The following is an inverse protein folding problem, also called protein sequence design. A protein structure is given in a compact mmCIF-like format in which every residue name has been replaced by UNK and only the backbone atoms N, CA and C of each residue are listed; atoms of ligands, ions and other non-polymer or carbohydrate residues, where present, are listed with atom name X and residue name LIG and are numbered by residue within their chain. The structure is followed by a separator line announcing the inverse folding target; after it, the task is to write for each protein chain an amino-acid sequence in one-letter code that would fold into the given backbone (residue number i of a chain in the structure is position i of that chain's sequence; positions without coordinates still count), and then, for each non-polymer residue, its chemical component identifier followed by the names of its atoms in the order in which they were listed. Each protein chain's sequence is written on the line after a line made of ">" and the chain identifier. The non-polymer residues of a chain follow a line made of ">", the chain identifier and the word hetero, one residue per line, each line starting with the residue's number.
data_IF_423481002961
#
_entry.id   IF_423481002961
#
_cell.length_a   1.000
_cell.length_b   1.000
_cell.length_c   1.000
_cell.angle_alpha   90.00
_cell.angle_beta   90.00
_cell.angle_gamma   90.00
#
_symmetry.space_group_name_H-M   'P 1'
#
loop_
_entity.id
_entity.type
_entity.pdbx_description
1 polymer ?
#
# COMPACT_ATOMS: atom_id res chain seq x y z
N UNK A 1 20.02 19.62 1.41
CA UNK A 1 19.37 18.26 1.74
C UNK A 1 17.80 18.23 1.69
N UNK A 2 17.60 17.45 1.06
CA UNK A 2 15.85 17.33 0.77
C UNK A 2 15.53 16.15 1.52
N UNK A 3 14.32 16.33 1.98
CA UNK A 3 13.69 14.56 2.97
C UNK A 3 12.76 14.50 3.02
N UNK A 4 11.73 13.70 2.79
CA UNK A 4 10.26 13.74 2.98
C UNK A 4 10.22 13.30 4.61
N UNK A 5 11.32 13.25 5.57
CA UNK A 5 11.15 12.06 6.75
C UNK A 5 12.36 12.33 7.06
N UNK A 6 12.50 13.09 8.62
CA UNK A 6 13.43 13.67 9.67
C UNK A 6 14.02 12.11 10.74
N UNK A 7 14.12 11.06 10.17
CA UNK A 7 14.36 10.00 11.17
C UNK A 7 15.96 10.28 11.92
N UNK A 8 16.40 9.61 13.04
CA UNK A 8 17.75 10.15 13.57
C UNK A 8 19.07 9.20 12.66
N UNK A 9 19.01 9.01 11.78
CA UNK A 9 20.21 8.44 10.65
C UNK A 9 20.13 9.44 9.88
N UNK A 10 19.12 10.21 9.34
CA UNK A 10 19.06 11.33 8.48
C UNK A 10 19.58 12.85 9.32
N UNK A 11 19.11 12.67 10.41
CA UNK A 11 19.47 13.99 11.17
C UNK A 11 21.42 14.21 11.98
N UNK A 12 21.88 12.70 11.58
CA UNK A 12 22.90 12.59 12.06
C UNK A 12 23.93 13.23 10.44
N UNK A 13 22.98 12.97 9.99
CA UNK A 13 23.99 13.04 8.24
C UNK A 13 23.45 14.58 8.14
N UNK A 14 22.79 15.27 8.00
CA UNK A 14 22.27 16.57 7.63
C UNK A 14 23.46 17.32 9.44
N UNK A 15 23.42 17.01 10.36
CA UNK A 15 24.74 17.74 11.15
C UNK A 15 26.09 17.51 10.54
N UNK A 16 26.18 16.41 10.03
CA UNK A 16 27.62 15.82 9.21
C UNK A 16 28.34 17.15 8.48
N UNK A 17 27.14 17.13 7.65
CA UNK A 17 27.36 17.35 6.17
C UNK A 17 27.21 18.83 5.69
N UNK A 18 26.11 19.47 6.92
CA UNK A 18 25.77 21.04 6.91
C UNK A 18 26.26 21.84 7.94
N UNK A 19 26.86 23.02 7.73
CA UNK A 19 27.23 24.03 8.63
C UNK A 19 26.16 25.41 8.72
N UNK A 20 25.59 25.39 9.69
CA UNK A 20 23.82 26.18 9.61
C UNK A 20 23.25 26.19 8.63
N UNK A 21 22.74 25.41 8.38
CA UNK A 21 21.62 24.71 7.56
C UNK A 21 19.99 25.74 8.34
N UNK A 22 19.82 26.58 7.49
CA UNK A 22 18.04 26.89 7.44
C UNK A 22 17.05 25.71 6.96
N UNK A 23 16.55 25.31 7.98
CA UNK A 23 15.69 24.25 7.46
C UNK A 23 13.86 25.18 7.29
N UNK A 24 13.31 24.41 6.17
CA UNK A 24 12.29 24.67 5.47
C UNK A 24 11.19 23.82 5.36
N UNK A 25 10.40 23.97 6.06
CA UNK A 25 9.10 22.97 6.13
C UNK A 25 8.37 23.28 5.44
N UNK A 26 7.73 22.32 4.60
CA UNK A 26 6.14 22.52 3.64
C UNK A 26 5.26 21.43 4.22
N UNK A 27 4.23 21.90 4.99
CA UNK A 27 3.22 20.77 5.54
C UNK A 27 4.08 20.83 7.10
N UNK A 28 2.95 19.90 8.00
CA UNK A 28 3.12 19.51 9.23
C UNK A 28 3.88 18.52 8.97
N UNK A 29 5.20 18.72 10.37
CA UNK A 29 6.57 17.66 10.48
C UNK A 29 5.64 16.55 11.15
N UNK A 30 6.04 15.43 10.34
CA UNK A 30 5.88 14.03 11.27
C UNK A 30 4.89 13.67 10.94
N UNK A 31 3.98 13.74 10.67
CA UNK A 31 2.92 13.75 10.59
C UNK A 31 2.41 12.91 8.62
N UNK A 32 2.73 11.93 7.97
CA UNK A 32 1.75 11.68 6.94
C UNK A 32 0.27 11.01 7.50
N UNK A 33 -0.43 11.39 8.63
CA UNK A 33 -1.20 10.85 8.53
C UNK A 33 -2.32 11.95 8.62
N UNK A 34 -1.98 12.94 8.87
CA UNK A 34 -3.36 13.78 9.64
C UNK A 34 -4.29 14.47 8.30
N UNK A 35 -4.04 13.56 6.83
CA UNK A 35 -5.22 13.24 5.53
C UNK A 35 -5.68 12.30 5.25
N UNK A 36 -4.92 11.07 5.56
CA UNK A 36 -5.66 9.76 5.56
C UNK A 36 -7.02 9.34 7.01
N UNK A 37 -8.08 8.94 5.96
CA UNK A 37 -9.27 8.15 6.47
C UNK A 37 -8.38 6.78 6.64
N UNK A 38 -8.66 6.62 7.84
CA UNK A 38 -8.18 4.90 8.34
C UNK A 38 -9.41 4.26 8.73
N UNK A 39 -9.84 3.30 8.09
CA UNK A 39 -10.66 2.40 8.31
C UNK A 39 -10.52 1.13 8.85
N UNK A 40 -10.82 0.57 10.08
CA UNK A 40 -10.60 -0.93 10.43
C UNK A 40 -11.01 -2.09 9.94
N UNK A 41 -11.35 -3.51 10.04
CA UNK A 41 -12.36 -4.19 10.12
C UNK A 41 -11.60 -5.49 10.76
N UNK A 42 -12.38 -6.37 12.09
CA UNK A 42 -11.70 -6.98 13.15
C UNK A 42 -13.00 -8.53 12.22
N UNK A 43 -12.55 -8.98 11.36
CA UNK A 43 -12.79 -10.08 11.13
C UNK A 43 -11.93 -11.42 10.50
N UNK A 44 -12.12 -12.63 10.87
CA UNK A 44 -11.75 -13.91 10.48
C UNK A 44 -10.73 -13.68 9.27
N UNK A 45 -10.28 -14.99 9.36
CA UNK A 45 -9.40 -14.99 7.75
C UNK A 45 -10.89 -15.61 6.63
N UNK A 46 -11.32 -16.36 7.04
CA UNK A 46 -12.66 -17.25 5.82
C UNK A 46 -13.38 -15.91 5.31
N UNK A 47 -13.45 -14.75 6.15
CA UNK A 47 -14.19 -13.92 5.62
C UNK A 47 -13.93 -12.78 5.43
N UNK A 48 -12.17 -12.85 5.25
CA UNK A 48 -11.43 -11.65 4.19
C UNK A 48 -11.74 -11.42 2.96
N UNK A 49 -11.82 -12.28 1.92
CA UNK A 49 -12.03 -12.62 0.70
C UNK A 49 -13.58 -12.10 0.56
N UNK A 50 -14.29 -12.54 1.32
CA UNK A 50 -16.11 -12.01 1.08
C UNK A 50 -16.08 -10.53 1.25
N UNK A 51 -15.14 -10.18 2.43
CA UNK A 51 -15.37 -8.68 2.35
C UNK A 51 -14.34 -7.57 0.99
N UNK A 52 -13.44 -8.59 1.01
CA UNK A 52 -12.18 -7.61 0.03
C UNK A 52 -13.77 -7.50 -1.50
N UNK A 53 -14.17 -8.44 -1.96
CA UNK A 53 -15.03 -8.38 -3.16
C UNK A 53 -16.10 -7.59 -2.73
N UNK A 54 -16.69 -7.56 -1.58
CA UNK A 54 -17.55 -6.47 -0.78
C UNK A 54 -17.55 -5.13 -1.44
N UNK A 55 -16.19 -4.59 -1.23
CA UNK A 55 -15.59 -3.23 -1.02
C UNK A 55 -15.37 -2.76 -2.46
N UNK A 56 -14.58 -4.12 -3.29
CA UNK A 56 -14.08 -3.26 -4.31
C UNK A 56 -14.99 -3.75 -5.62
N UNK A 57 -16.30 -4.65 -5.35
CA UNK A 57 -17.53 -4.27 -5.92
C UNK A 57 -18.72 -2.97 -5.65
N UNK A 58 -18.08 -2.49 -4.59
CA UNK A 58 -18.82 -1.09 -4.60
C UNK A 58 -18.74 -0.25 -5.38
N UNK A 59 -19.15 0.79 -5.94
CA UNK A 59 -19.08 1.71 -6.72
C UNK A 59 -18.45 3.21 -6.05
N UNK A 60 -17.97 2.55 -4.74
CA UNK A 60 -17.39 3.86 -3.72
C UNK A 60 -15.98 4.17 -4.13
N UNK A 61 -15.25 3.46 -4.97
CA UNK A 61 -13.49 3.23 -5.05
C UNK A 61 -13.18 3.00 -6.68
N UNK A 62 -12.67 4.28 -7.59
CA UNK A 62 -12.50 4.20 -8.94
C UNK A 62 -11.20 3.59 -9.18
N UNK A 63 -11.05 2.59 -10.16
CA UNK A 63 -9.70 1.97 -10.60
C UNK A 63 -8.30 3.29 -10.61
N UNK A 64 -7.41 2.94 -10.50
CA UNK A 64 -6.45 2.01 -9.96
C UNK A 64 -6.41 1.57 -7.98
N UNK A 65 -6.97 0.25 -7.90
CA UNK A 65 -7.07 -0.15 -6.52
C UNK A 65 -5.55 -1.06 -6.23
N UNK A 66 -4.85 -1.17 -4.99
CA UNK A 66 -3.77 -1.46 -5.19
C UNK A 66 -4.55 -2.42 -3.33
N UNK A 67 -3.88 -3.73 -3.17
CA UNK A 67 -3.84 -4.66 -2.21
C UNK A 67 -2.56 -5.39 -2.12
N UNK A 68 -2.49 -4.88 -0.55
CA UNK A 68 -1.24 -5.45 -0.13
C UNK A 68 -1.00 -6.61 0.53
N UNK A 69 -0.13 -8.05 -0.21
CA UNK A 69 0.05 -8.90 0.73
C UNK A 69 0.80 -8.99 1.30
N UNK A 70 1.78 -10.09 2.19
CA UNK A 70 2.60 -10.33 2.77
C UNK A 70 3.33 -11.55 2.37
N UNK A 71 2.92 -12.06 1.23
CA UNK A 71 3.52 -13.91 0.60
C UNK A 71 3.10 -13.36 -1.20
N UNK A 72 4.42 -13.71 -1.53
CA UNK A 72 4.28 -13.90 -3.01
C UNK A 72 2.71 -15.26 -3.56
N UNK A 73 2.96 -16.19 -2.57
CA UNK A 73 2.05 -17.29 -3.22
C UNK A 73 0.87 -16.70 -2.66
N UNK A 74 0.63 -15.94 -1.83
CA UNK A 74 -0.86 -15.20 -1.47
C UNK A 74 -1.45 -14.33 -2.49
N UNK A 75 -0.48 -13.34 -3.38
CA UNK A 75 -0.85 -12.61 -4.26
C UNK A 75 -0.90 -13.85 -5.59
N UNK A 76 -0.80 -14.23 -6.27
CA UNK A 76 -0.99 -15.11 -6.91
C UNK A 76 -2.58 -15.64 -7.04
N UNK A 77 -2.42 -16.01 -5.48
CA UNK A 77 -4.02 -16.83 -5.54
C UNK A 77 -4.92 -16.22 -5.06
N UNK A 78 -5.17 -14.93 -4.67
CA UNK A 78 -5.79 -13.73 -4.27
C UNK A 78 -5.72 -13.25 -5.98
N UNK A 79 -5.14 -13.15 -6.70
CA UNK A 79 -5.25 -12.23 -7.79
C UNK A 79 -6.26 -13.53 -8.86
N UNK A 80 -5.61 -14.47 -8.95
CA UNK A 80 -6.57 -15.91 -9.41
C UNK A 80 -8.27 -15.92 -8.69
N UNK A 81 -8.02 -16.19 -7.50
CA UNK A 81 -9.49 -15.43 -6.98
C UNK A 81 -10.44 -14.70 -7.73
N UNK A 82 -9.71 -13.21 -7.89
CA UNK A 82 -9.97 -11.67 -8.44
C UNK A 82 -10.81 -12.12 -9.61
N UNK A 83 -9.67 -12.90 -10.44
CA UNK A 83 -9.81 -12.74 -11.81
C UNK A 83 -10.94 -14.04 -11.82
N UNK A 84 -11.35 -14.74 -11.62
CA UNK A 84 -12.50 -15.92 -11.07
C UNK A 84 -13.83 -14.79 -10.99
N UNK A 85 -13.64 -14.24 -10.19
CA UNK A 85 -15.02 -13.44 -9.87
C UNK A 85 -15.07 -12.11 -11.05
N UNK A 86 -14.70 -12.11 -12.34
CA UNK A 86 -14.69 -11.09 -13.12
C UNK A 86 -13.67 -9.81 -13.25
N UNK A 87 -12.58 -9.73 -12.00
CA UNK A 87 -12.15 -8.55 -11.88
C UNK A 87 -10.90 -9.04 -12.92
N UNK A 88 -9.97 -7.49 -12.86
CA UNK A 88 -8.71 -7.90 -13.76
C UNK A 88 -8.09 -7.28 -13.03
N UNK A 89 -7.13 -8.23 -12.11
CA UNK A 89 -6.10 -8.05 -11.06
C UNK A 89 -4.78 -8.55 -12.01
N UNK A 90 -3.34 -7.07 -11.79
CA UNK A 90 -2.24 -7.51 -12.18
C UNK A 90 -1.46 -8.05 -10.69
N UNK A 91 -0.28 -8.93 -10.63
CA UNK A 91 0.67 -9.35 -9.53
C UNK A 91 1.56 -8.93 -9.77
N UNK A 92 2.28 -8.07 -8.49
CA UNK A 92 3.56 -7.74 -8.09
C UNK A 92 4.20 -8.50 -6.99
N UNK A 93 5.07 -9.07 -7.29
CA UNK A 93 6.53 -9.30 -6.17
C UNK A 93 7.43 -10.06 -6.70
N UNK A 94 8.75 -10.19 -5.77
CA UNK A 94 9.96 -10.34 -6.20
C UNK A 94 9.92 -11.90 -6.79
N UNK A 95 9.20 -12.43 -7.36
CA UNK A 95 8.99 -13.36 -8.17
C UNK A 95 8.81 -13.61 -9.40
N UNK A 96 8.05 -12.01 -10.29
CA UNK A 96 7.65 -11.67 -11.56
C UNK A 96 8.99 -11.48 -12.12
N UNK A 97 9.26 -11.96 -13.14
CA UNK A 97 10.49 -11.55 -14.31
C UNK A 97 10.54 -9.29 -14.57
N UNK A 98 11.11 -9.27 -14.64
CA UNK A 98 11.29 -7.43 -15.09
C UNK A 98 10.40 -7.33 -16.17
N UNK A 99 10.00 -8.17 -17.34
CA UNK A 99 8.75 -8.03 -18.41
C UNK A 99 7.72 -7.67 -17.71
N UNK A 100 7.60 -8.35 -16.89
CA UNK A 100 6.06 -9.20 -15.90
C UNK A 100 5.88 -7.71 -14.91
N UNK A 101 6.88 -7.30 -14.59
CA UNK A 101 6.69 -6.15 -13.72
C UNK A 101 6.52 -4.90 -14.57
N UNK A 102 7.02 -4.67 -15.68
CA UNK A 102 6.89 -3.78 -16.73
C UNK A 102 5.60 -3.47 -17.04
N UNK A 103 4.95 -4.74 -17.42
CA UNK A 103 3.53 -5.20 -18.12
C UNK A 103 2.76 -4.99 -17.05
N UNK A 104 2.86 -5.17 -16.15
CA UNK A 104 1.33 -4.91 -14.59
C UNK A 104 1.88 -3.71 -14.30
N UNK A 105 2.73 -2.71 -14.27
CA UNK A 105 3.16 -1.00 -14.23
C UNK A 105 2.04 -0.44 -15.61
N UNK A 106 2.33 -0.96 -16.57
CA UNK A 106 1.69 -0.21 -17.95
C UNK A 106 0.11 -0.32 -17.93
N UNK A 107 0.16 -1.86 -17.91
CA UNK A 107 -1.65 -2.11 -17.98
C UNK A 107 -2.28 -1.83 -16.69
N UNK A 108 -1.66 -1.24 -15.37
CA UNK A 108 -2.22 -0.88 -14.17
C UNK A 108 -2.50 1.15 -14.62
N UNK A 109 -1.36 1.71 -15.30
CA UNK A 109 -1.73 2.46 -15.83
C UNK A 109 -2.55 3.38 -16.93
N UNK A 110 -2.47 2.16 -18.07
CA UNK A 110 -3.27 2.21 -19.28
C UNK A 110 -4.78 2.08 -19.12
N UNK A 111 -4.77 1.48 -17.81
CA UNK A 111 -6.70 1.24 -17.34
C UNK A 111 -6.96 -0.16 -17.89
N UNK A 112 -6.39 -1.15 -18.28
CA UNK A 112 -5.82 -2.03 -19.04
C UNK A 112 -6.23 -3.17 -17.54
N UNK A 113 -5.82 -3.21 -16.44
CA UNK A 113 -5.84 -3.62 -15.27
C UNK A 113 -6.46 -2.69 -14.16
N UNK A 114 -7.55 -3.28 -12.99
CA UNK A 114 -7.96 -2.22 -12.44
C UNK A 114 -7.68 -2.51 -11.03
N UNK A 115 -7.16 -3.41 -10.51
CA UNK A 115 -6.58 -3.74 -9.17
C UNK A 115 -5.06 -4.69 -9.35
N UNK A 116 -3.81 -3.65 -8.50
CA UNK A 116 -2.77 -4.00 -8.48
C UNK A 116 -2.24 -5.23 -6.63
N UNK A 117 -2.09 -6.24 -7.32
CA UNK A 117 -2.10 -7.29 -6.22
C UNK A 117 -0.64 -7.14 -5.28
N UNK A 118 -0.14 -6.90 -4.76
CA UNK A 118 1.36 -6.55 -4.62
C UNK A 118 1.88 -7.04 -3.22
N UNK A 119 3.53 -7.43 -3.33
CA UNK A 119 3.86 -7.70 -1.65
C UNK A 119 4.89 -6.43 -1.25
N UNK A 120 5.21 -6.48 -0.21
CA UNK A 120 6.22 -4.87 0.38
C UNK A 120 7.09 -4.67 -0.65
N UNK A 121 8.12 -5.96 -0.47
CA UNK A 121 9.09 -6.00 -1.55
C UNK A 121 9.27 -5.16 -2.69
N UNK A 122 8.30 -5.65 -3.42
CA UNK A 122 7.93 -5.11 -4.83
C UNK A 122 7.07 -3.97 -5.11
N UNK A 123 6.31 -3.42 -3.98
CA UNK A 123 5.66 -2.17 -3.71
C UNK A 123 6.93 -1.21 -3.58
N UNK A 124 7.93 -1.53 -2.98
CA UNK A 124 9.06 -0.17 -2.74
C UNK A 124 9.34 0.43 -3.80
N UNK A 125 9.65 1.38 -4.46
CA UNK A 125 10.13 2.33 -5.52
C UNK A 125 9.29 1.80 -6.48
N UNK A 126 7.92 1.62 -6.54
CA UNK A 126 7.10 2.16 -7.74
C UNK A 126 6.76 3.01 -7.89
N UNK A 127 6.17 3.72 -9.05
CA UNK A 127 5.65 4.93 -9.13
C UNK A 127 4.13 4.70 -9.23
N UNK A 128 3.79 4.34 -7.99
CA UNK A 128 1.98 4.35 -8.60
C UNK A 128 1.64 5.42 -7.71
N UNK A 129 1.68 6.69 -8.20
CA UNK A 129 0.67 7.47 -7.49
C UNK A 129 -0.87 7.84 -7.34
N UNK A 130 -1.51 8.74 -6.75
CA UNK A 130 -3.06 8.89 -7.15
C UNK A 130 -4.19 7.54 -7.25
N UNK A 131 -3.87 6.40 -6.10
CA UNK A 131 -4.77 5.11 -6.66
C UNK A 131 -5.71 5.58 -5.24
N UNK A 132 -6.72 4.98 -6.25
CA UNK A 132 -7.83 5.26 -4.62
C UNK A 132 -8.38 4.47 -3.72
N UNK A 133 -8.04 3.36 -3.98
CA UNK A 133 -7.98 2.61 -2.37
C UNK A 133 -6.31 2.48 -2.78
N UNK A 134 -5.70 1.96 -1.07
CA UNK A 134 -5.20 1.14 -0.69
C UNK A 134 -5.56 0.13 0.32
N UNK A 135 -5.56 -1.39 0.08
CA UNK A 135 -6.16 -2.08 1.13
C UNK A 135 -5.08 -3.31 1.44
N UNK A 136 -4.97 -3.38 2.57
CA UNK A 136 -4.20 -4.30 3.24
C UNK A 136 -4.40 -5.56 3.75
N UNK A 137 -4.66 -6.47 2.68
CA UNK A 137 -5.23 -7.71 2.85
C UNK A 137 -4.78 -9.02 4.19
N UNK A 138 -3.38 -7.92 4.03
CA UNK A 138 -2.27 -8.54 5.37
C UNK A 138 -1.90 -7.87 6.08
N UNK A 139 -1.88 -7.75 7.25
CA UNK A 139 -1.35 -6.68 7.64
C UNK A 139 0.35 -6.42 7.46
N UNK A 140 1.00 -5.21 7.25
CA UNK A 140 2.27 -5.13 7.38
C UNK A 140 3.45 -5.63 9.09
N UNK A 141 4.38 -6.05 8.20
CA UNK A 141 5.20 -6.70 9.65
C UNK A 141 5.82 -5.57 10.25
N UNK A 142 6.06 -4.43 10.02
CA UNK A 142 5.96 -3.01 10.71
C UNK A 142 5.61 -1.78 10.36
N UNK A 143 5.62 -1.13 11.31
CA UNK A 143 4.88 0.32 11.08
C UNK A 143 5.69 1.18 10.02
N UNK A 144 6.57 1.00 9.73
CA UNK A 144 7.48 1.75 8.52
C UNK A 144 6.55 1.12 7.16
N UNK A 145 6.69 0.04 7.51
CA UNK A 145 6.01 -0.94 5.83
C UNK A 145 4.40 -0.54 6.32
N UNK A 146 3.82 -0.28 6.79
CA UNK A 146 2.44 0.03 6.51
C UNK A 146 2.66 1.76 6.58
N UNK A 147 2.68 2.19 7.14
CA UNK A 147 3.23 3.98 6.71
C UNK A 147 3.55 3.70 4.88
N UNK A 148 4.50 2.90 4.30
CA UNK A 148 4.69 2.81 3.07
C UNK A 148 3.80 2.89 1.99
N UNK A 149 2.91 1.55 2.73
CA UNK A 149 1.80 0.96 2.12
C UNK A 149 0.88 2.28 1.90
N UNK A 150 0.36 3.04 2.51
CA UNK A 150 -0.57 4.28 2.79
C UNK A 150 -0.22 4.80 2.20
N UNK A 151 1.50 5.34 1.99
CA UNK A 151 1.57 6.38 1.22
C UNK A 151 1.50 6.53 -0.09
N UNK A 152 0.89 4.91 -0.88
CA UNK A 152 1.34 5.29 -1.87
C UNK A 152 -0.35 6.44 -2.75
N UNK A 153 -1.48 6.84 -1.97
CA UNK A 153 -2.29 7.56 -2.10
C UNK A 153 -1.90 9.26 -2.14
N UNK A 154 -2.17 9.65 -4.06
CA UNK A 154 -2.31 10.82 -4.04
C UNK A 154 -3.39 11.79 -2.90
N UNK A 155 -2.94 13.30 -3.16
CA UNK A 155 -3.87 14.18 -2.85
C UNK A 155 -5.33 13.88 -2.40
N UNK A 156 -5.57 12.79 -3.09
CA UNK A 156 -7.05 12.54 -3.21
C UNK A 156 -7.75 11.98 -1.57
N UNK A 157 -8.45 12.38 -1.21
CA UNK A 157 -9.47 11.38 -0.06
C UNK A 157 -10.29 10.02 -0.69
N UNK A 158 -9.81 8.88 -0.36
CA UNK A 158 -10.88 7.98 0.56
C UNK A 158 -9.91 6.79 0.68
N UNK A 159 -9.81 5.96 1.93
CA UNK A 159 -8.68 5.31 2.58
C UNK A 159 -10.25 4.17 3.85
N UNK A 160 -9.95 3.16 3.93
CA UNK A 160 -9.06 1.84 4.40
C UNK A 160 -9.27 0.51 4.72
N UNK A 161 -8.62 -0.20 4.57
CA UNK A 161 -9.34 -1.89 5.13
C UNK A 161 -8.20 -2.46 5.98
N UNK A 162 -8.29 -2.51 7.32
CA UNK A 162 -7.41 -3.67 8.13
C UNK A 162 -7.99 -5.19 8.16
N UNK A 163 -7.21 -6.10 7.80
CA UNK A 163 -7.66 -7.42 8.42
C UNK A 163 -5.95 -8.18 9.16
N UNK A 164 -6.48 -8.57 10.41
CA UNK A 164 -6.33 -9.69 11.09
C UNK A 164 -6.22 -10.13 12.57
N UNK A 165 -6.66 -11.25 13.07
CA UNK A 165 -7.21 -11.87 14.49
C UNK A 165 -6.23 -11.15 15.80
N UNK A 166 -6.57 -10.04 16.42
CA UNK A 166 -6.12 -10.37 17.44
C UNK A 166 -6.50 -11.04 18.89
N UNK A 167 -5.36 -12.06 19.13
CA UNK A 167 -5.42 -12.65 20.39
C UNK A 167 -4.56 -11.92 21.48
N UNK A 168 -5.53 -11.19 22.44
CA UNK A 168 -5.23 -10.27 23.18
C UNK A 168 -5.11 -11.42 24.51
N UNK A 169 -3.91 -11.89 24.89
CA UNK A 169 -3.86 -12.58 26.34
C UNK A 169 -3.62 -11.14 26.80
N UNK A 170 -4.16 -10.69 27.48
CA UNK A 170 -3.94 -9.67 28.85
C UNK A 170 -3.28 -10.45 29.50
N UNK A 171 -2.02 -10.70 30.01
CA UNK A 171 -1.31 -10.49 31.20
C UNK A 171 0.13 -10.13 31.08
#
# INVERSE_FOLDING_TARGET
>A
MFTATMSPAIERLARAYLRRPAVVYIGSIGRPTERVEQIVYMIGEESKRKKLVELISSDAFEPPIIIFVNQKRGADMLAKGLTKLGFQPCVLHGGKGQDAREYSLAALKDGTKDILVATDVAGRGIDIKDVSLVLNYDMAKSIEDYTHRIGRTGNTMNFLMFISKLKISIF
#
